data_IF_496892737792
#
_entry.id   IF_496892737792
#
_cell.length_a   1.000
_cell.length_b   1.000
_cell.length_c   1.000
_cell.angle_alpha   90.00
_cell.angle_beta   90.00
_cell.angle_gamma   90.00
#
_symmetry.space_group_name_H-M   'P 1'
#
loop_
_entity.id
_entity.type
_entity.pdbx_description
1 polymer ?
#
# COMPACT_ATOMS: atom_id res chain seq x y z
N UNK A 1 15.07 17.57 6.16
CA UNK A 1 14.79 16.70 5.82
C UNK A 1 13.69 15.86 6.54
N UNK A 2 12.18 15.49 6.05
CA UNK A 2 11.26 14.88 6.60
C UNK A 2 11.36 12.97 6.65
N UNK A 3 11.54 12.67 8.00
CA UNK A 3 11.67 10.91 7.92
C UNK A 3 10.43 10.54 8.55
N UNK A 4 9.17 10.97 8.04
CA UNK A 4 8.15 10.24 8.40
C UNK A 4 7.18 9.08 7.83
N UNK A 5 8.10 8.49 6.50
CA UNK A 5 7.34 7.91 6.23
C UNK A 5 8.34 6.15 6.69
N UNK A 6 8.09 5.99 8.20
CA UNK A 6 8.53 4.81 8.67
C UNK A 6 7.63 3.94 9.28
N UNK A 7 6.30 4.45 8.81
CA UNK A 7 5.00 3.22 9.90
C UNK A 7 4.18 2.76 8.58
N UNK A 8 4.50 2.68 7.47
CA UNK A 8 3.73 1.86 6.51
C UNK A 8 3.25 0.52 6.49
N UNK A 9 2.26 -0.11 7.67
CA UNK A 9 1.93 -1.43 7.67
C UNK A 9 0.47 -2.29 6.60
N UNK A 10 0.94 -2.80 5.96
CA UNK A 10 0.22 -3.50 5.42
C UNK A 10 0.16 -4.98 5.91
N UNK A 11 -1.07 -4.92 6.12
CA UNK A 11 -1.61 -6.72 6.34
C UNK A 11 -3.31 -7.13 6.13
N UNK A 12 -3.70 -8.12 6.10
CA UNK A 12 -4.84 -8.81 5.75
C UNK A 12 -5.39 -9.17 7.21
N UNK A 13 -6.84 -8.63 7.51
CA UNK A 13 -7.19 -8.78 8.78
C UNK A 13 -8.29 -9.54 8.36
N UNK A 14 -8.26 -10.98 9.11
CA UNK A 14 -9.06 -12.19 9.06
C UNK A 14 -10.57 -12.14 9.21
N UNK A 15 -10.59 -11.52 10.56
CA UNK A 15 -11.73 -10.61 11.19
C UNK A 15 -12.65 -10.29 10.03
N UNK A 16 -11.92 -9.41 9.35
CA UNK A 16 -13.14 -8.19 8.76
C UNK A 16 -12.40 -8.95 7.23
N UNK A 17 -12.21 -10.00 6.58
CA UNK A 17 -11.83 -10.69 5.46
C UNK A 17 -11.07 -9.46 4.42
N UNK A 18 -10.83 -7.94 5.03
CA UNK A 18 -9.95 -7.58 4.53
C UNK A 18 -8.38 -6.67 4.27
N UNK A 19 -7.89 -6.56 3.29
CA UNK A 19 -6.35 -6.36 3.38
C UNK A 19 -6.12 -4.40 4.17
N UNK A 20 -5.64 -4.22 4.90
CA UNK A 20 -5.69 -3.19 5.88
C UNK A 20 -4.30 -2.52 5.16
N UNK A 21 -4.14 -1.04 5.14
CA UNK A 21 -2.80 -0.31 4.96
C UNK A 21 -2.95 0.79 5.81
N UNK A 22 -2.53 0.47 6.82
CA UNK A 22 -1.80 2.12 7.51
C UNK A 22 -0.72 2.91 7.04
N UNK A 23 -1.13 4.17 6.98
CA UNK A 23 -0.01 5.40 6.70
C UNK A 23 -0.40 6.38 7.37
N UNK A 24 0.53 6.61 8.39
CA UNK A 24 0.49 7.37 9.79
C UNK A 24 -0.36 7.46 10.24
N UNK A 25 -1.83 8.10 10.45
CA UNK A 25 -3.06 8.38 10.81
C UNK A 25 -4.46 7.46 10.24
N UNK A 26 -3.73 7.42 8.88
CA UNK A 26 -4.41 6.88 7.81
C UNK A 26 -4.97 5.43 8.12
N UNK A 27 -6.17 4.95 7.77
CA UNK A 27 -6.52 3.70 7.42
C UNK A 27 -7.23 3.38 6.34
N UNK A 28 -6.62 2.21 5.39
CA UNK A 28 -7.26 2.12 4.23
C UNK A 28 -8.10 0.32 4.15
N UNK A 29 -8.83 0.28 4.12
CA UNK A 29 -9.71 -1.18 4.00
C UNK A 29 -9.59 -1.53 2.28
N UNK A 30 -9.10 -2.94 2.02
CA UNK A 30 -9.31 -3.30 0.70
C UNK A 30 -10.03 -4.50 0.58
N UNK A 31 -11.12 -5.14 -0.47
CA UNK A 31 -11.28 -6.16 -0.71
C UNK A 31 -10.04 -6.64 -1.34
N UNK A 32 -10.03 -8.11 -1.41
CA UNK A 32 -8.90 -9.00 -2.02
C UNK A 32 -8.86 -8.42 -3.79
N UNK A 33 -9.96 -8.17 -4.16
CA UNK A 33 -9.50 -7.64 -5.61
C UNK A 33 -8.68 -6.43 -6.10
N UNK A 34 -9.55 -5.29 -4.89
CA UNK A 34 -9.07 -4.10 -4.74
C UNK A 34 -7.20 -4.29 -4.54
N UNK A 35 -7.06 -4.78 -3.92
CA UNK A 35 -5.56 -5.15 -2.91
C UNK A 35 -4.98 -5.53 -4.28
N UNK A 36 -5.11 -6.16 -4.99
CA UNK A 36 -4.70 -7.42 -5.64
C UNK A 36 -4.30 -6.04 -7.23
N UNK A 37 -5.28 -4.93 -7.83
CA UNK A 37 -4.97 -4.07 -8.44
C UNK A 37 -4.43 -2.75 -8.16
N UNK A 38 -4.40 -2.71 -6.47
CA UNK A 38 -3.54 -1.57 -6.47
C UNK A 38 -2.03 -2.10 -6.38
N UNK A 39 -1.86 -3.47 -6.24
CA UNK A 39 -0.33 -4.27 -6.15
C UNK A 39 0.06 -3.93 -7.23
N UNK A 40 -0.86 -4.31 -8.50
CA UNK A 40 -0.25 -4.15 -10.10
C UNK A 40 -0.32 -3.24 -10.51
N UNK A 41 -0.92 -2.33 -10.53
CA UNK A 41 -0.81 -0.52 -10.25
C UNK A 41 0.35 0.10 -10.02
N UNK A 42 0.55 -0.31 -8.52
CA UNK A 42 1.60 0.47 -8.23
C UNK A 42 3.36 -0.21 -8.57
N UNK A 43 2.96 -1.72 -9.35
CA UNK A 43 4.12 -2.24 -9.84
C UNK A 43 4.38 -1.60 -11.20
N UNK A 44 3.30 -1.57 -11.91
CA UNK A 44 3.42 -0.57 -12.99
C UNK A 44 3.78 0.58 -13.52
N UNK A 45 3.21 1.67 -12.06
CA UNK A 45 3.99 2.73 -12.23
C UNK A 45 5.67 2.90 -11.66
N UNK A 46 6.22 1.50 -10.61
CA UNK A 46 7.57 1.12 -10.37
C UNK A 46 8.16 0.88 -11.41
N UNK A 47 7.89 0.58 -12.24
CA UNK A 47 8.81 -0.36 -13.62
C UNK A 47 8.58 1.10 -14.58
N UNK A 48 7.39 1.72 -15.00
CA UNK A 48 7.52 2.78 -15.72
C UNK A 48 8.72 4.54 -14.99
N UNK A 49 8.61 4.37 -13.88
CA UNK A 49 9.43 5.66 -13.23
C UNK A 49 10.82 4.96 -12.02
N UNK A 50 11.24 4.15 -12.63
CA UNK A 50 12.37 3.89 -11.66
C UNK A 50 13.56 5.15 -11.09
N UNK A 51 13.51 6.24 -11.98
CA UNK A 51 14.11 7.05 -11.38
C UNK A 51 12.97 7.97 -10.17
N UNK A 52 12.44 8.00 -10.12
CA UNK A 52 12.24 8.48 -9.03
C UNK A 52 12.00 7.90 -7.49
N UNK A 53 12.62 6.65 -7.46
CA UNK A 53 12.24 5.97 -6.16
C UNK A 53 13.83 5.27 -6.44
N UNK A 54 15.11 5.65 -7.06
CA UNK A 54 16.36 5.49 -6.75
C UNK A 54 17.56 6.39 -6.34
#
# INVERSE_FOLDING_TARGET
>A
MSNEIKNIKFHFDVDKNKYVLKIGDKIFEFSREESISLHNHLNRVLKATPILFN
#
